data_IF_050412095823
#
_entry.id   IF_050412095823
#
_cell.length_a   1.000
_cell.length_b   1.000
_cell.length_c   1.000
_cell.angle_alpha   90.00
_cell.angle_beta   90.00
_cell.angle_gamma   90.00
#
_symmetry.space_group_name_H-M   'P 1'
#
loop_
_entity.id
_entity.type
_entity.pdbx_description
1 polymer ?
#
# COMPACT_ATOMS: atom_id res chain seq x y z
N UNK A 1 -44.48 4.21 -14.24
CA UNK A 1 -43.41 3.88 -13.23
C UNK A 1 -41.77 3.52 -13.33
N UNK A 2 -41.22 5.13 -13.09
CA UNK A 2 -39.97 4.62 -13.06
C UNK A 2 -39.74 5.74 -12.24
N UNK A 3 -38.95 5.23 -10.70
CA UNK A 3 -38.37 5.78 -9.69
C UNK A 3 -37.38 6.72 -10.12
N UNK A 4 -37.81 7.67 -9.56
CA UNK A 4 -36.14 9.21 -9.33
C UNK A 4 -35.62 8.22 -8.36
N UNK A 5 -34.57 7.84 -8.02
CA UNK A 5 -33.48 7.67 -7.25
C UNK A 5 -33.20 8.68 -7.00
N UNK A 6 -33.18 9.00 -5.41
CA UNK A 6 -32.48 10.28 -4.50
C UNK A 6 -31.47 10.06 -4.50
N UNK A 7 -30.35 11.24 -5.09
CA UNK A 7 -28.97 11.05 -4.66
C UNK A 7 -28.79 11.69 -3.22
N UNK A 8 -28.51 10.55 -2.05
CA UNK A 8 -28.20 10.92 -0.96
C UNK A 8 -26.79 11.86 -0.97
N UNK A 9 -26.37 12.67 0.11
CA UNK A 9 -25.16 13.59 -0.31
C UNK A 9 -23.98 12.65 1.03
N UNK A 10 -23.87 11.53 0.46
CA UNK A 10 -22.71 10.46 1.31
C UNK A 10 -22.30 9.36 0.24
N UNK A 11 -22.66 9.85 -0.97
CA UNK A 11 -22.09 8.63 -2.04
C UNK A 11 -19.94 9.27 -1.82
N UNK A 12 -19.60 8.97 -1.32
CA UNK A 12 -18.09 8.62 -1.57
C UNK A 12 -17.59 8.21 -2.62
N UNK A 13 -16.77 9.21 -3.30
CA UNK A 13 -16.44 8.88 -4.75
C UNK A 13 -15.15 7.73 -4.72
N UNK A 14 -16.03 6.27 -4.66
CA UNK A 14 -15.36 5.11 -5.10
C UNK A 14 -14.99 5.23 -6.35
N UNK A 15 -13.96 5.49 -7.15
CA UNK A 15 -13.13 5.05 -8.18
C UNK A 15 -13.36 3.90 -8.02
N UNK A 16 -13.41 3.13 -9.29
CA UNK A 16 -14.04 2.05 -9.56
C UNK A 16 -12.21 1.70 -9.78
N UNK A 17 -12.08 0.60 -8.82
CA UNK A 17 -10.63 -0.13 -8.98
C UNK A 17 -10.44 -0.54 -9.78
N UNK A 18 -9.47 -0.32 -10.95
CA UNK A 18 -9.24 -0.11 -12.59
C UNK A 18 -8.71 -1.76 -12.48
N UNK A 19 -9.39 -2.40 -13.63
CA UNK A 19 -9.50 -3.78 -13.51
C UNK A 19 -7.58 -4.17 -13.84
N UNK A 20 -6.78 -3.11 -14.16
CA UNK A 20 -5.32 -2.55 -14.74
C UNK A 20 -4.14 -2.92 -14.00
N UNK A 21 -5.05 -2.60 -12.37
CA UNK A 21 -4.20 -2.35 -11.69
C UNK A 21 -3.40 -3.60 -11.28
N UNK A 22 -1.57 -3.92 -11.06
CA UNK A 22 -1.23 -4.79 -10.85
C UNK A 22 -1.88 -5.35 -9.52
N UNK A 23 -0.93 -6.44 -8.76
CA UNK A 23 -0.48 -7.28 -7.43
C UNK A 23 -0.63 -5.74 -6.35
N UNK A 24 0.41 -5.37 -6.48
CA UNK A 24 0.56 -3.95 -5.73
C UNK A 24 -0.31 -3.05 -5.46
N UNK A 25 -0.96 -2.82 -6.44
CA UNK A 25 -1.90 -1.75 -6.45
C UNK A 25 -3.59 -2.30 -5.62
N UNK A 26 -3.78 -3.18 -5.85
CA UNK A 26 -4.62 -4.12 -5.61
C UNK A 26 -4.67 -4.29 -4.20
N UNK A 27 -3.45 -4.39 -3.75
CA UNK A 27 -3.09 -4.69 -2.08
C UNK A 27 -2.91 -3.53 -1.73
N UNK A 28 -2.63 -2.24 -2.35
CA UNK A 28 -2.43 -0.77 -1.44
C UNK A 28 -3.83 -0.29 -1.48
N UNK A 29 -4.33 -0.51 -2.19
CA UNK A 29 -6.19 -0.13 -1.99
C UNK A 29 -6.79 -0.81 -0.76
N UNK A 30 -6.85 -1.86 -0.43
CA UNK A 30 -6.74 -2.50 0.83
C UNK A 30 -6.67 -2.11 1.89
N UNK A 31 -5.31 -1.89 1.61
CA UNK A 31 -4.24 -1.56 2.67
C UNK A 31 -4.74 0.29 3.43
N UNK A 32 -5.25 1.15 1.97
CA UNK A 32 -5.75 2.40 2.39
C UNK A 32 -7.20 2.31 2.98
N UNK A 33 -8.04 1.25 2.89
CA UNK A 33 -9.60 1.43 3.02
C UNK A 33 -9.78 0.76 4.56
N UNK A 34 -8.19 -0.46 4.93
CA UNK A 34 -8.34 -0.81 6.75
C UNK A 34 -7.70 0.83 7.34
N UNK A 35 -6.97 1.18 7.12
CA UNK A 35 -6.35 2.43 7.51
C UNK A 35 -7.66 3.52 8.03
N UNK A 36 -8.04 4.20 6.54
CA UNK A 36 -9.23 4.78 6.55
C UNK A 36 -10.44 4.26 7.43
N UNK A 37 -10.95 2.95 7.86
CA UNK A 37 -11.45 2.31 8.84
C UNK A 37 -10.94 2.53 10.07
N UNK A 38 -9.87 2.09 10.67
CA UNK A 38 -9.09 2.29 12.18
C UNK A 38 -8.97 3.50 12.10
N UNK A 39 -9.38 5.02 11.48
CA UNK A 39 -9.00 6.32 11.64
C UNK A 39 -10.83 6.70 12.16
N UNK A 40 -11.62 5.92 12.04
CA UNK A 40 -12.86 6.22 12.28
C UNK A 40 -13.24 5.29 13.79
N UNK A 41 -12.09 5.28 14.77
CA UNK A 41 -12.77 4.47 15.27
C UNK A 41 -11.89 5.76 16.80
N UNK A 42 -12.37 6.23 17.49
CA UNK A 42 -11.91 6.93 18.34
C UNK A 42 -10.99 6.21 19.39
N UNK A 43 -9.36 5.95 19.68
CA UNK A 43 -8.59 5.50 20.43
C UNK A 43 -7.51 4.65 19.98
N UNK A 44 -7.60 4.71 18.54
CA UNK A 44 -6.57 4.04 17.87
C UNK A 44 -5.67 4.81 17.28
N UNK A 45 -4.29 5.10 18.25
CA UNK A 45 -3.74 6.25 17.46
C UNK A 45 -2.50 5.10 16.45
N UNK A 46 -3.01 5.00 14.90
CA UNK A 46 -2.00 4.31 14.19
C UNK A 46 -0.60 5.10 13.62
N UNK A 47 0.12 4.64 14.48
CA UNK A 47 1.71 5.19 14.64
C UNK A 47 2.46 4.84 13.82
N UNK A 48 2.47 3.43 13.31
CA UNK A 48 3.11 2.96 12.33
C UNK A 48 2.21 2.14 11.38
N UNK A 49 2.25 1.78 10.47
CA UNK A 49 2.11 0.93 9.25
C UNK A 49 2.75 0.68 8.17
N UNK A 50 2.06 -0.56 7.33
CA UNK A 50 2.45 -1.11 6.18
C UNK A 50 1.73 -0.58 4.95
N UNK A 51 2.21 0.54 4.32
CA UNK A 51 2.00 0.97 2.56
C UNK A 51 2.30 0.06 1.86
N UNK A 52 2.84 -0.68 0.96
CA UNK A 52 2.99 -0.81 -0.33
C UNK A 52 3.33 -0.35 -1.13
N UNK A 53 4.57 -0.01 -1.37
CA UNK A 53 5.33 1.34 -2.24
C UNK A 53 5.38 0.60 -3.72
N UNK A 54 4.05 0.97 -5.07
CA UNK A 54 3.99 0.45 -5.76
C UNK A 54 5.05 1.26 -7.24
N UNK A 55 4.70 0.55 -8.08
CA UNK A 55 5.46 0.74 -9.61
C UNK A 55 4.40 1.47 -10.56
N UNK A 56 4.85 2.28 -11.40
CA UNK A 56 3.46 2.71 -12.50
C UNK A 56 3.15 2.02 -13.12
N UNK A 57 3.31 0.36 -13.24
CA UNK A 57 2.70 -0.70 -13.57
C UNK A 57 2.05 -0.94 -12.86
N UNK A 58 1.90 -1.25 -11.05
CA UNK A 58 0.83 -2.01 -10.23
C UNK A 58 1.67 -2.81 -10.11
N UNK A 59 2.92 -3.15 -10.02
CA UNK A 59 4.00 -3.94 -9.27
C UNK A 59 4.82 -3.62 -7.94
N UNK A 60 5.27 -4.23 -7.27
CA UNK A 60 6.03 -4.06 -6.16
C UNK A 60 7.24 -3.42 -6.15
N UNK A 61 7.73 -2.35 -5.47
CA UNK A 61 8.90 -1.77 -5.65
C UNK A 61 10.07 -2.55 -4.99
N UNK A 62 10.93 -2.72 -5.04
CA UNK A 62 11.81 -3.62 -4.95
C UNK A 62 12.57 -3.33 -3.43
N UNK A 63 12.28 -1.93 -3.13
CA UNK A 63 12.86 -1.50 -1.68
C UNK A 63 10.79 -1.60 -0.98
N UNK A 64 10.55 -2.04 -0.35
CA UNK A 64 9.32 -1.67 0.98
C UNK A 64 9.92 -1.34 2.09
N UNK A 65 9.07 0.01 2.77
CA UNK A 65 9.32 0.30 4.21
C UNK A 65 8.05 0.27 4.72
N UNK A 66 8.06 0.15 6.15
CA UNK A 66 7.28 1.11 7.18
C UNK A 66 6.62 2.27 7.23
N UNK A 67 5.67 2.43 7.14
CA UNK A 67 4.93 4.36 7.35
C UNK A 67 4.61 4.32 8.95
N UNK A 68 5.63 5.77 8.99
CA UNK A 68 4.81 6.18 10.45
C UNK A 68 4.41 8.01 10.31
N UNK A 69 3.24 7.69 11.34
CA UNK A 69 2.69 9.87 11.50
C UNK A 69 3.96 10.42 12.07
N UNK A 70 4.72 9.80 12.85
CA UNK A 70 5.01 10.51 13.98
C UNK A 70 6.90 10.69 13.45
N UNK A 71 6.91 10.75 11.75
CA UNK A 71 8.17 11.31 11.32
C UNK A 71 9.04 10.66 11.29
N UNK A 72 9.29 9.24 12.16
CA UNK A 72 10.12 8.13 12.55
C UNK A 72 10.66 7.26 11.35
N UNK A 73 11.55 7.10 10.90
CA UNK A 73 11.97 5.97 9.77
C UNK A 73 11.64 5.29 10.01
N UNK A 74 10.62 4.42 8.97
CA UNK A 74 10.04 3.03 9.49
C UNK A 74 10.99 2.01 8.50
N UNK A 75 11.02 0.79 9.04
CA UNK A 75 12.37 -0.53 8.67
C UNK A 75 11.85 -0.53 6.96
N UNK A 76 12.83 -0.52 6.34
CA UNK A 76 12.80 -0.86 4.68
C UNK A 76 13.37 -2.62 5.09
N UNK A 77 13.01 -3.36 3.95
CA UNK A 77 13.08 -4.05 3.37
C UNK A 77 13.17 -4.89 1.90
N UNK A 78 13.75 -5.86 1.78
CA UNK A 78 13.57 -6.22 -0.18
C UNK A 78 12.84 -6.94 -0.16
N UNK A 79 12.03 -7.28 -0.93
CA UNK A 79 10.56 -7.87 -1.93
C UNK A 79 11.04 -7.71 -3.14
N UNK A 80 10.65 -8.86 -3.85
CA UNK A 80 10.06 -8.84 -4.98
C UNK A 80 9.37 -8.81 -6.05
N UNK A 81 9.35 -8.14 -6.95
CA UNK A 81 8.47 -7.26 -7.53
C UNK A 81 7.07 -7.81 -7.95
N UNK A 82 7.36 -9.32 -8.45
CA UNK A 82 5.85 -9.69 -9.42
C UNK A 82 5.31 -9.98 -8.14
N UNK A 83 5.28 -10.32 -6.87
CA UNK A 83 4.66 -10.91 -5.56
C UNK A 83 4.51 -10.08 -4.02
N UNK A 84 5.56 -9.20 -4.26
CA UNK A 84 5.72 -8.53 -2.90
C UNK A 84 6.35 -9.53 -1.34
N UNK A 85 6.63 -10.61 -2.30
CA UNK A 85 7.23 -11.50 -0.88
C UNK A 85 8.55 -10.89 -0.54
N UNK A 86 8.96 -10.99 0.83
CA UNK A 86 10.09 -10.66 1.54
C UNK A 86 11.27 -11.42 1.11
N UNK A 87 13.01 -11.20 0.24
CA UNK A 87 13.64 -11.47 0.14
C UNK A 87 14.76 -12.41 1.18
N UNK A 88 15.22 -13.56 1.22
CA UNK A 88 15.77 -14.14 2.39
C UNK A 88 17.14 -13.15 2.43
N UNK A 89 17.33 -12.79 3.41
CA UNK A 89 18.83 -12.21 3.76
C UNK A 89 18.74 -10.61 3.48
N UNK A 90 17.65 -9.93 3.06
CA UNK A 90 17.41 -8.49 3.44
C UNK A 90 17.28 -8.24 4.89
N UNK A 91 17.19 -8.77 5.82
CA UNK A 91 16.42 -8.72 7.12
C UNK A 91 16.72 -7.47 7.74
N UNK A 92 17.81 -6.49 8.02
CA UNK A 92 18.05 -5.04 8.60
C UNK A 92 18.86 -4.30 7.55
N UNK A 93 18.31 -3.90 6.32
CA UNK A 93 19.26 -3.13 5.74
C UNK A 93 18.92 -1.42 6.44
N UNK A 94 20.27 -1.55 7.27
CA UNK A 94 20.59 0.16 7.91
C UNK A 94 20.13 1.20 6.28
N UNK A 95 19.14 1.80 5.67
CA UNK A 95 18.64 2.98 5.19
C UNK A 95 18.83 3.00 3.73
N UNK A 96 20.45 2.76 3.49
CA UNK A 96 20.85 2.94 2.45
C UNK A 96 21.92 1.77 1.53
N UNK A 97 20.98 0.31 1.67
CA UNK A 97 21.60 -0.72 1.14
C UNK A 97 20.65 -0.99 0.06
N UNK A 98 21.13 -0.85 -1.17
CA UNK A 98 20.31 -0.86 -2.24
C UNK A 98 19.41 -2.44 -2.05
N UNK A 99 18.67 -2.56 -2.53
CA UNK A 99 18.22 -3.48 -2.71
C UNK A 99 18.30 -4.63 -3.85
N UNK A 100 19.08 -4.67 -4.34
CA UNK A 100 19.77 -5.30 -5.55
C UNK A 100 18.44 -5.52 -6.19
N UNK A 101 18.10 -4.97 -7.49
CA UNK A 101 17.25 -5.66 -8.52
C UNK A 101 17.65 -6.60 -8.91
N UNK A 102 17.45 -7.88 -9.19
CA UNK A 102 17.11 -9.01 -9.39
C UNK A 102 17.27 -8.56 -11.50
N UNK A 103 18.75 -7.83 -12.18
CA UNK A 103 18.44 -8.00 -13.06
C UNK A 103 17.59 -8.65 -14.05
N UNK A 104 16.31 -8.05 -14.71
CA UNK A 104 15.59 -8.25 -15.58
C UNK A 104 16.77 -8.44 -16.77
N UNK A 105 17.10 -9.63 -17.04
CA UNK A 105 17.48 -9.97 -18.36
C UNK A 105 16.65 -10.72 -19.64
#
# INVERSE_FOLDING_TARGET
MIFKQAVHPSCINIQPVTFSDGPCHIELQRALDKIAKSQQKPGDKLTKFYLPNCDKHGFYKAKQCESSLEGQRGRCWCVSSWNGKRILGSSDLTGDSECQQELTH
#
